data_IF_155615498504
#
_entry.id   IF_155615498504
#
_cell.length_a   1.000
_cell.length_b   1.000
_cell.length_c   1.000
_cell.angle_alpha   90.00
_cell.angle_beta   90.00
_cell.angle_gamma   90.00
#
_symmetry.space_group_name_H-M   'P 1'
#
loop_
_entity.id
_entity.type
_entity.pdbx_description
1 polymer ?
#
# COMPACT_ATOMS: atom_id res chain seq x y z
N UNK A 1 15.89 18.25 1.70
CA UNK A 1 14.24 17.32 2.25
C UNK A 1 13.55 18.21 2.16
N UNK A 2 12.39 17.82 1.42
CA UNK A 2 11.36 18.47 0.64
C UNK A 2 10.37 18.65 2.10
N UNK A 3 8.94 19.32 1.52
CA UNK A 3 7.87 19.56 2.74
C UNK A 3 7.22 18.00 2.46
N UNK A 4 7.03 17.36 1.42
CA UNK A 4 6.63 16.25 1.39
C UNK A 4 7.35 15.16 1.75
N UNK A 5 8.37 15.05 1.87
CA UNK A 5 9.30 13.99 2.34
C UNK A 5 9.10 13.90 3.95
N UNK A 6 9.20 15.79 4.64
CA UNK A 6 9.11 15.65 5.72
C UNK A 6 7.85 15.20 6.39
N UNK A 7 6.77 15.46 5.42
CA UNK A 7 5.27 15.31 5.65
C UNK A 7 5.24 13.61 5.30
N UNK A 8 5.83 12.63 4.61
CA UNK A 8 5.43 11.60 4.58
C UNK A 8 6.32 10.68 5.63
N UNK A 9 7.41 11.38 6.24
CA UNK A 9 8.27 10.64 7.76
C UNK A 9 7.55 10.61 8.46
N UNK A 10 6.37 12.29 8.55
CA UNK A 10 5.41 12.17 9.95
C UNK A 10 4.14 11.54 9.77
N UNK A 11 3.76 10.62 8.83
CA UNK A 11 2.71 9.91 8.34
C UNK A 11 3.24 8.43 9.22
N UNK A 12 4.14 8.17 8.33
CA UNK A 12 5.02 6.99 8.95
C UNK A 12 4.94 6.82 10.30
N UNK A 13 5.57 7.79 11.01
CA UNK A 13 5.68 7.87 12.44
C UNK A 13 4.20 7.80 12.72
N UNK A 14 3.28 8.29 12.31
CA UNK A 14 2.08 8.68 12.98
C UNK A 14 1.38 6.97 12.89
N UNK A 15 1.76 6.14 11.45
CA UNK A 15 1.02 5.15 11.59
C UNK A 15 1.85 3.58 12.19
N UNK A 16 2.90 4.26 12.67
CA UNK A 16 4.31 3.34 13.44
C UNK A 16 3.41 3.47 14.62
N UNK A 17 3.16 4.46 15.01
CA UNK A 17 2.29 4.63 16.66
C UNK A 17 0.49 4.30 16.79
N UNK A 18 -0.07 4.13 15.63
CA UNK A 18 -1.61 3.69 15.47
C UNK A 18 -0.86 2.12 15.48
N UNK A 19 0.13 1.22 14.98
CA UNK A 19 -0.13 0.01 15.03
C UNK A 19 0.63 -0.30 15.82
N UNK A 20 0.97 0.47 17.03
CA UNK A 20 1.95 0.36 18.35
C UNK A 20 1.86 -1.00 18.95
N UNK A 21 2.96 -1.72 18.94
CA UNK A 21 2.98 -3.10 19.20
C UNK A 21 2.74 -4.45 18.15
N UNK A 22 2.05 -3.76 17.11
CA UNK A 22 2.09 -5.10 16.03
C UNK A 22 3.39 -4.38 14.73
N UNK A 23 4.35 -5.39 15.41
CA UNK A 23 6.29 -5.44 14.50
C UNK A 23 5.59 -5.72 13.43
N UNK A 24 5.17 -7.13 12.96
CA UNK A 24 4.72 -7.69 11.90
C UNK A 24 3.95 -6.95 10.80
N UNK A 25 3.17 -5.86 10.97
CA UNK A 25 2.71 -5.13 10.20
C UNK A 25 3.22 -3.48 10.12
N UNK A 26 3.60 -3.40 11.01
CA UNK A 26 5.04 -1.88 10.71
C UNK A 26 5.67 -2.51 10.12
N UNK A 27 6.73 -3.55 9.64
CA UNK A 27 7.75 -3.90 9.12
C UNK A 27 7.06 -4.38 7.21
N UNK A 28 5.36 -4.49 7.17
CA UNK A 28 4.65 -5.33 6.17
C UNK A 28 4.40 -3.74 5.51
N UNK A 29 3.86 -2.53 5.80
CA UNK A 29 3.79 -1.51 5.54
C UNK A 29 5.08 -0.51 5.17
N UNK A 30 6.54 -0.65 5.83
CA UNK A 30 7.34 -0.22 5.42
C UNK A 30 7.85 -0.64 4.28
N UNK A 31 7.84 -2.09 4.11
CA UNK A 31 8.26 -2.86 2.95
C UNK A 31 7.64 -2.68 2.04
N UNK A 32 5.92 -2.34 1.46
CA UNK A 32 5.22 -2.19 1.27
C UNK A 32 4.99 -0.48 -0.14
N UNK A 33 5.59 0.32 1.08
CA UNK A 33 6.09 1.74 1.05
C UNK A 33 7.20 1.55 -0.25
N UNK A 34 8.59 1.21 0.26
CA UNK A 34 9.51 1.56 -0.22
C UNK A 34 9.72 0.71 -1.70
N UNK A 35 8.65 -0.73 -1.71
CA UNK A 35 8.44 -1.10 -3.26
C UNK A 35 7.56 0.11 -4.10
N UNK A 36 6.68 -0.13 -3.49
CA UNK A 36 5.66 1.46 -3.99
C UNK A 36 6.26 2.47 -4.85
N UNK A 37 7.29 2.78 -4.12
CA UNK A 37 8.20 4.02 -4.38
C UNK A 37 9.03 3.47 -5.19
N UNK A 38 9.81 2.26 -5.41
CA UNK A 38 10.64 2.25 -6.47
C UNK A 38 10.10 1.91 -7.66
N UNK A 39 9.02 1.23 -7.91
CA UNK A 39 7.95 0.89 -8.73
C UNK A 39 7.85 2.14 -9.30
N UNK A 40 7.36 2.73 -8.67
CA UNK A 40 6.51 4.25 -9.40
C UNK A 40 7.44 4.82 -9.98
N UNK A 41 8.82 5.03 -9.15
CA UNK A 41 10.06 5.92 -9.84
C UNK A 41 10.65 5.53 -11.33
N UNK A 42 10.62 4.05 -11.31
CA UNK A 42 10.81 3.06 -12.63
C UNK A 42 9.84 3.24 -13.48
N UNK A 43 8.75 3.75 -13.41
CA UNK A 43 7.77 3.28 -14.15
C UNK A 43 7.19 5.39 -14.89
N UNK A 44 8.21 6.01 -14.43
CA UNK A 44 8.15 7.22 -14.46
C UNK A 44 6.64 8.27 -14.02
N UNK A 45 6.23 8.04 -12.83
CA UNK A 45 5.73 8.82 -12.06
C UNK A 45 6.18 9.99 -11.73
N UNK A 46 5.14 10.57 -11.79
CA UNK A 46 4.86 12.40 -11.46
C UNK A 46 5.83 12.62 -9.73
N UNK A 47 5.82 13.38 -9.31
CA UNK A 47 6.29 13.67 -7.73
C UNK A 47 4.68 13.91 -6.98
N UNK A 48 3.89 14.54 -8.15
CA UNK A 48 2.20 14.96 -7.18
C UNK A 48 1.83 13.27 -6.53
N UNK A 49 1.52 12.17 -7.92
CA UNK A 49 0.78 10.82 -8.19
C UNK A 49 2.08 10.01 -7.25
N UNK A 50 3.47 10.21 -7.47
CA UNK A 50 4.18 9.59 -6.27
C UNK A 50 4.14 10.00 -5.04
N UNK A 51 3.89 10.83 -4.18
CA UNK A 51 3.48 11.77 -3.06
C UNK A 51 2.41 10.69 -2.70
N UNK A 52 0.98 11.01 -3.10
CA UNK A 52 -0.16 10.58 -3.14
C UNK A 52 -0.23 8.71 -2.74
N UNK A 53 0.76 7.86 -3.66
CA UNK A 53 1.14 6.93 -3.58
C UNK A 53 1.74 6.21 -2.02
N UNK A 54 2.76 6.91 -2.23
CA UNK A 54 3.73 6.48 -0.69
C UNK A 54 2.55 6.97 0.25
N UNK A 55 2.11 7.60 0.61
CA UNK A 55 0.97 7.82 1.43
C UNK A 55 -0.35 7.01 1.47
N UNK A 56 -0.46 6.68 0.64
CA UNK A 56 -1.41 5.45 0.08
C UNK A 56 -0.93 4.00 0.90
N UNK A 57 0.53 3.72 0.41
CA UNK A 57 1.34 2.74 0.64
C UNK A 57 1.62 2.43 2.31
N UNK A 58 1.89 3.37 2.89
CA UNK A 58 1.84 3.88 4.11
C UNK A 58 0.45 3.54 5.12
N UNK A 59 -0.69 3.90 4.66
CA UNK A 59 -1.99 3.42 5.31
C UNK A 59 -2.85 2.51 4.92
N UNK A 60 -2.61 1.60 3.82
CA UNK A 60 -3.07 0.81 2.66
C UNK A 60 -3.99 -0.43 3.75
N UNK A 61 -3.32 -0.54 5.22
CA UNK A 61 -3.70 -1.72 5.79
C UNK A 61 -4.50 -1.26 7.17
N UNK A 62 -4.18 0.20 7.34
CA UNK A 62 -5.05 0.70 8.32
C UNK A 62 -6.27 0.42 8.98
N UNK A 63 -6.76 -0.36 7.99
CA UNK A 63 -8.46 -0.85 8.55
C UNK A 63 -8.30 -2.45 9.15
N UNK A 64 -7.17 -2.52 9.53
CA UNK A 64 -6.73 -4.17 9.67
C UNK A 64 -7.43 -4.45 11.46
N UNK A 65 -6.81 -3.66 12.02
CA UNK A 65 -7.32 -3.47 13.56
C UNK A 65 -8.80 -3.38 13.62
N UNK A 66 -9.41 -2.31 12.85
CA UNK A 66 -10.77 -1.97 13.35
C UNK A 66 -11.52 -3.09 12.88
N UNK A 67 -11.14 -4.27 11.33
CA UNK A 67 -12.02 -5.24 10.75
C UNK A 67 -12.04 -6.11 11.81
N UNK A 68 -10.36 -6.54 12.77
CA UNK A 68 -10.18 -7.63 13.38
C UNK A 68 -11.55 -7.22 14.73
N UNK A 69 -11.57 -5.96 15.09
CA UNK A 69 -12.42 -5.70 16.43
C UNK A 69 -14.07 -5.37 15.67
N UNK A 70 -14.37 -5.53 14.76
CA UNK A 70 -15.83 -5.23 14.79
C UNK A 70 -16.07 -6.75 13.95
N UNK A 71 -14.88 -7.36 13.41
CA UNK A 71 -15.81 -8.77 12.48
C UNK A 71 -15.03 -10.00 12.64
N UNK A 72 -13.96 -9.81 13.88
CA UNK A 72 -12.93 -11.23 14.27
C UNK A 72 -12.24 -11.37 12.73
N UNK A 73 -11.78 -10.82 12.04
CA UNK A 73 -11.03 -11.28 11.13
C UNK A 73 -10.77 -9.68 10.46
N UNK A 74 -10.03 -10.05 9.20
CA UNK A 74 -9.20 -8.60 8.88
C UNK A 74 -9.27 -9.38 7.03
N UNK A 75 -10.58 -9.68 6.62
CA UNK A 75 -10.72 -9.84 5.15
C UNK A 75 -10.64 -8.58 4.36
N UNK A 76 -10.26 -8.96 3.06
CA UNK A 76 -9.75 -8.03 2.59
C UNK A 76 -10.85 -6.42 2.61
N UNK A 77 -11.77 -7.13 2.16
CA UNK A 77 -13.69 -6.56 1.66
C UNK A 77 -13.39 -5.71 3.30
N UNK A 78 -13.10 -6.04 4.83
CA UNK A 78 -13.65 -5.23 5.38
C UNK A 78 -12.60 -4.43 5.21
N UNK A 79 -11.34 -4.58 5.20
CA UNK A 79 -10.61 -3.49 5.12
C UNK A 79 -10.82 -2.40 4.10
N UNK A 80 -10.68 -2.49 2.86
CA UNK A 80 -11.48 -1.57 1.98
C UNK A 80 -12.65 -0.96 2.80
N UNK A 81 -13.58 -1.27 3.59
CA UNK A 81 -14.77 -0.80 3.89
C UNK A 81 -14.28 0.26 4.77
N UNK A 82 -13.64 -0.43 5.66
CA UNK A 82 -13.40 0.22 7.28
C UNK A 82 -11.85 1.41 6.99
N UNK A 83 -10.93 1.07 6.37
CA UNK A 83 -9.37 1.59 5.82
C UNK A 83 -9.97 2.93 5.53
N UNK A 84 -10.35 3.73 4.66
CA UNK A 84 -11.24 4.96 4.36
C UNK A 84 -10.90 5.89 5.37
N UNK A 85 -12.05 5.51 6.72
CA UNK A 85 -12.09 5.99 8.16
C UNK A 85 -11.07 6.17 8.56
N UNK A 86 -10.56 4.95 8.93
CA UNK A 86 -9.15 5.03 9.97
C UNK A 86 -8.25 5.87 9.42
N UNK A 87 -7.87 5.69 7.81
CA UNK A 87 -6.76 6.97 7.50
C UNK A 87 -7.20 8.65 7.39
N UNK A 88 -8.32 8.76 7.30
CA UNK A 88 -8.42 10.11 7.39
C UNK A 88 -8.36 10.53 8.80
N UNK A 89 -8.60 9.08 9.73
CA UNK A 89 -8.36 9.83 11.40
C UNK A 89 -6.53 9.91 11.40
N UNK A 90 -6.00 9.49 10.86
CA UNK A 90 -4.51 9.48 11.22
C UNK A 90 -3.70 10.85 10.02
N UNK A 91 -4.45 10.66 9.02
CA UNK A 91 -4.04 12.14 8.21
C UNK A 91 -4.65 12.73 9.01
N UNK A 92 -5.24 13.02 9.76
CA UNK A 92 -6.15 14.43 10.26
C UNK A 92 -4.68 15.19 11.16
N UNK A 93 -3.80 13.84 11.64
CA UNK A 93 -2.95 14.27 12.69
C UNK A 93 -1.78 14.92 11.68
N UNK A 94 -1.54 14.66 10.85
CA UNK A 94 -0.35 15.31 10.12
C UNK A 94 -0.79 16.48 8.74
N UNK A 95 0.15 17.31 8.75
CA UNK A 95 -0.15 18.69 8.15
C UNK A 95 0.24 18.19 6.99
N UNK A 96 0.00 19.14 5.89
CA UNK A 96 0.23 18.93 4.26
C UNK A 96 -0.04 17.56 3.37
N UNK A 97 -1.25 17.43 3.57
CA UNK A 97 -2.29 16.81 2.44
C UNK A 97 -3.11 17.99 2.14
N UNK A 98 -3.55 18.20 1.28
CA UNK A 98 -5.01 18.67 0.45
C UNK A 98 -6.45 17.52 0.31
N UNK A 99 -7.00 18.38 0.46
CA UNK A 99 -9.23 17.80 0.63
C UNK A 99 -8.25 16.80 -1.04
N UNK A 100 -8.17 16.74 -1.97
CA UNK A 100 -8.11 16.13 -3.20
C UNK A 100 -7.09 15.01 -2.71
N UNK A 101 -6.03 15.13 -2.70
CA UNK A 101 -4.89 14.16 -2.35
C UNK A 101 -5.59 13.12 -0.86
N UNK A 102 -6.19 13.48 -0.33
CA UNK A 102 -7.08 12.82 1.16
C UNK A 102 -7.50 11.86 0.27
N UNK A 103 -8.92 12.01 -0.65
CA UNK A 103 -9.96 11.52 -0.77
C UNK A 103 -9.17 10.81 -1.90
N UNK A 104 -7.63 10.78 -2.88
CA UNK A 104 -7.26 9.83 -3.28
C UNK A 104 -6.46 9.09 -2.86
N UNK A 105 -6.00 9.05 -1.81
CA UNK A 105 -5.55 8.23 -0.73
C UNK A 105 -6.99 7.25 -0.21
N UNK A 106 -7.63 7.50 -0.07
CA UNK A 106 -8.64 6.80 0.84
C UNK A 106 -9.71 6.36 0.00
N UNK A 107 -9.48 6.50 -1.75
CA UNK A 107 -10.30 5.65 -2.72
C UNK A 107 -8.80 4.40 -3.32
N UNK A 108 -7.78 5.14 -2.91
CA UNK A 108 -6.71 3.62 -3.08
C UNK A 108 -6.65 2.57 -1.86
N UNK A 109 -6.92 3.42 -0.59
CA UNK A 109 -7.26 2.01 0.06
C UNK A 109 -8.36 1.65 0.32
N UNK A 110 -9.75 1.90 0.03
CA UNK A 110 -10.85 1.55 -0.41
C UNK A 110 -10.88 -0.26 -1.59
N UNK A 111 -9.40 0.20 -2.13
CA UNK A 111 -9.82 -0.62 -3.92
C UNK A 111 -8.31 -1.55 -3.96
N UNK A 112 -7.50 -1.44 -2.39
CA UNK A 112 -6.11 -2.21 -2.74
C UNK A 112 -6.52 -3.71 -2.57
N UNK A 113 -7.27 -4.00 -2.13
CA UNK A 113 -7.57 -5.81 -2.83
C UNK A 113 -8.43 -6.19 -4.05
N UNK A 114 -8.66 -5.09 -4.65
CA UNK A 114 -9.47 -5.02 -5.73
C UNK A 114 -8.79 -5.22 -7.22
N UNK A 115 -9.20 -6.33 -7.66
CA UNK A 115 -7.55 -6.21 -8.46
C UNK A 115 -8.04 -6.45 -10.35
N UNK A 116 -9.39 -6.39 -10.02
CA UNK A 116 -10.68 -6.25 -11.30
C UNK A 116 -10.67 -4.35 -12.13
N UNK A 117 -10.63 -4.55 -13.14
CA UNK A 117 -10.62 -2.86 -13.60
C UNK A 117 -9.57 -1.75 -13.40
N UNK A 118 -8.49 -2.40 -13.31
CA UNK A 118 -7.42 -1.49 -12.49
C UNK A 118 -6.77 -0.35 -14.03
N UNK A 119 -7.32 0.29 -13.77
CA UNK A 119 -7.31 1.43 -14.66
C UNK A 119 -5.89 2.81 -14.60
N UNK A 120 -5.53 2.81 -13.08
CA UNK A 120 -4.53 4.14 -12.70
C UNK A 120 -3.55 3.70 -12.81
N UNK A 121 -2.13 3.86 -12.56
CA UNK A 121 -0.93 3.47 -12.23
C UNK A 121 -0.78 3.31 -10.70
N UNK A 122 -1.18 4.29 -10.09
CA UNK A 122 -0.91 4.61 -8.63
C UNK A 122 -1.81 3.17 -8.11
N UNK A 123 -2.92 2.74 -8.07
CA UNK A 123 -3.82 1.46 -7.93
C UNK A 123 -2.93 0.30 -8.63
N UNK A 124 -2.01 0.33 -9.69
CA UNK A 124 -1.83 -0.66 -10.15
C UNK A 124 -0.45 -0.95 -9.45
N UNK A 125 0.44 -0.02 -9.02
CA UNK A 125 1.16 -0.39 -8.36
C UNK A 125 1.55 -0.63 -6.80
N UNK A 126 0.22 0.10 -5.89
CA UNK A 126 -0.16 -0.24 -4.61
C UNK A 126 -0.46 -1.96 -4.43
N UNK A 127 -1.27 -2.13 -5.18
CA UNK A 127 -1.57 -3.71 -5.73
C UNK A 127 0.00 -4.64 -5.88
N UNK A 128 0.73 -4.09 -6.55
CA UNK A 128 1.84 -5.38 -7.24
C UNK A 128 2.99 -5.41 -6.09
N UNK A 129 3.32 -3.64 -5.46
CA UNK A 129 3.64 -3.79 -4.07
C UNK A 129 3.59 -4.64 -3.26
N UNK A 130 2.22 -4.25 -2.73
CA UNK A 130 1.67 -5.28 -1.37
C UNK A 130 1.83 -6.58 -2.13
N UNK A 131 1.57 -7.39 -2.93
CA UNK A 131 1.74 -8.44 -3.53
C UNK A 131 3.40 -9.17 -3.39
N UNK A 132 4.08 -8.25 -3.62
CA UNK A 132 5.48 -8.28 -3.61
C UNK A 132 6.04 -8.54 -2.25
N UNK A 133 5.75 -7.93 -0.83
CA UNK A 133 5.60 -8.57 0.28
C UNK A 133 5.15 -9.10 0.70
N UNK A 134 3.72 -9.62 0.42
CA UNK A 134 3.10 -10.60 0.72
C UNK A 134 3.70 -11.78 0.18
N UNK A 135 3.71 -12.13 -0.95
CA UNK A 135 4.34 -13.32 -1.74
C UNK A 135 5.63 -14.07 -0.53
N UNK A 136 6.29 -13.39 0.33
CA UNK A 136 6.96 -13.54 1.21
C UNK A 136 6.37 -14.20 2.31
N UNK A 137 6.08 -12.73 3.14
CA UNK A 137 5.04 -12.84 4.42
C UNK A 137 4.08 -14.02 4.26
N UNK A 138 3.45 -14.47 3.68
CA UNK A 138 2.53 -15.37 3.69
C UNK A 138 3.42 -16.64 3.00
N UNK A 139 4.69 -16.62 3.02
CA UNK A 139 5.03 -17.98 2.35
C UNK A 139 4.02 -18.50 1.14
N UNK A 140 4.21 -18.17 0.54
CA UNK A 140 3.58 -18.61 -0.89
C UNK A 140 4.15 -19.36 -1.86
N UNK A 141 3.35 -20.51 -2.55
CA UNK A 141 3.77 -21.56 -3.48
C UNK A 141 4.55 -20.93 -4.89
N UNK A 142 5.66 -21.00 -5.10
CA UNK A 142 6.09 -20.48 -6.61
C UNK A 142 4.78 -20.77 -7.48
N UNK A 143 4.14 -21.48 -7.44
CA UNK A 143 3.23 -21.89 -8.97
C UNK A 143 1.65 -20.48 -8.58
N UNK A 144 1.69 -20.43 -7.18
CA UNK A 144 0.75 -19.30 -6.68
C UNK A 144 0.99 -18.14 -7.20
N UNK A 145 2.37 -17.64 -6.87
CA UNK A 145 3.60 -16.59 -7.25
C UNK A 145 2.91 -16.10 -8.40
N UNK A 146 3.42 -16.85 -9.54
CA UNK A 146 3.48 -16.83 -11.31
C UNK A 146 2.15 -16.70 -11.87
N UNK A 147 1.06 -17.22 -10.96
CA UNK A 147 -0.11 -17.36 -11.26
C UNK A 147 -0.88 -15.81 -11.24
N UNK A 148 -0.25 -15.11 -9.92
CA UNK A 148 -0.66 -14.33 -9.46
C UNK A 148 0.15 -12.44 -10.56
N UNK A 149 1.20 -12.84 -10.66
CA UNK A 149 1.91 -12.44 -11.52
C UNK A 149 1.22 -12.30 -13.01
N UNK A 150 1.00 -13.35 -13.51
CA UNK A 150 0.95 -13.81 -14.79
C UNK A 150 -0.87 -12.88 -15.27
N UNK A 151 -1.85 -12.83 -14.26
CA UNK A 151 -3.24 -12.45 -13.99
C UNK A 151 -3.07 -10.67 -14.05
N UNK A 152 -1.87 -10.85 -12.59
CA UNK A 152 -2.21 -9.20 -11.66
C UNK A 152 -1.46 -7.65 -12.40
N UNK A 153 -0.15 -8.39 -12.48
CA UNK A 153 0.75 -7.48 -12.77
C UNK A 153 0.97 -6.80 -13.82
N UNK A 154 1.60 -5.58 -14.32
CA UNK A 154 1.55 -5.27 -15.26
C UNK A 154 2.76 -4.06 -15.92
N UNK A 155 2.94 -3.65 -14.41
CA UNK A 155 4.21 -2.83 -14.31
C UNK A 155 5.27 -3.76 -15.09
N UNK A 156 6.39 -3.21 -15.90
CA UNK A 156 7.55 -3.67 -16.26
C UNK A 156 8.56 -4.06 -14.90
N UNK A 157 8.92 -3.02 -14.44
CA UNK A 157 9.86 -3.04 -13.07
C UNK A 157 9.27 -3.69 -11.78
N UNK A 158 8.00 -3.69 -11.97
CA UNK A 158 7.23 -5.10 -10.66
C UNK A 158 7.53 -6.31 -11.39
N UNK A 159 7.25 -6.83 -12.17
CA UNK A 159 7.52 -8.35 -12.82
C UNK A 159 8.95 -8.23 -12.60
N UNK A 160 9.70 -7.29 -13.08
CA UNK A 160 11.16 -8.11 -13.02
C UNK A 160 11.57 -8.19 -11.03
N UNK A 161 11.47 -6.98 -10.71
CA UNK A 161 11.51 -7.42 -9.26
C UNK A 161 11.16 -8.47 -8.74
N UNK A 162 9.65 -8.88 -8.95
CA UNK A 162 9.31 -10.08 -8.22
C UNK A 162 10.21 -11.52 -9.15
N UNK A 163 10.36 -11.27 -10.65
CA UNK A 163 11.23 -12.50 -10.66
C UNK A 163 12.64 -12.74 -10.08
N UNK A 164 13.40 -11.78 -10.42
CA UNK A 164 14.77 -11.24 -9.31
C UNK A 164 14.40 -11.99 -7.62
N UNK A 165 13.45 -11.40 -7.36
CA UNK A 165 13.06 -11.77 -5.92
C UNK A 165 13.09 -13.44 -6.01
N UNK A 166 12.20 -14.35 -6.82
CA UNK A 166 11.59 -15.49 -6.69
C UNK A 166 13.00 -16.11 -7.70
N UNK A 167 13.96 -16.01 -8.66
CA UNK A 167 14.48 -16.77 -9.51
C UNK A 167 13.59 -17.41 -10.42
N UNK A 168 12.52 -16.28 -11.02
CA UNK A 168 11.90 -16.93 -11.85
C UNK A 168 12.04 -16.27 -13.74
#
# INVERSE_FOLDING_TARGET
MTNKELTLAQLMRAMIKYDGGDAPRIQHFVKVHDFARMIAISEGMNEEELFVLEAAAILHDVGIHVSEARYGNCDGKHQEELGPDEARKVLSAVDGFTAAQIERICWLIAHHHTYQDVTSLDHRILLEADFLVNSFEAHLAPEGIITFRDHVFRSESAISMLNDMWGL
#
